data_IF_976899030554
#
_entry.id   IF_976899030554
#
_cell.length_a   1.000
_cell.length_b   1.000
_cell.length_c   1.000
_cell.angle_alpha   90.00
_cell.angle_beta   90.00
_cell.angle_gamma   90.00
#
_symmetry.space_group_name_H-M   'P 1'
#
loop_
_entity.id
_entity.type
_entity.pdbx_description
1 polymer ?
#
# COMPACT_ATOMS: atom_id res chain seq x y z
N UNK A 1 0.50 51.56 -80.94
CA UNK A 1 1.03 50.30 -81.24
C UNK A 1 1.99 49.79 -79.80
N UNK A 2 0.85 48.75 -79.13
CA UNK A 2 1.25 48.41 -77.40
C UNK A 2 1.25 47.25 -77.59
N UNK A 3 2.48 47.17 -77.08
CA UNK A 3 2.90 45.54 -76.70
C UNK A 3 2.72 45.36 -75.72
N UNK A 4 1.82 43.88 -75.71
CA UNK A 4 1.49 43.06 -74.34
C UNK A 4 2.32 42.18 -73.79
N UNK A 5 2.81 42.49 -72.68
CA UNK A 5 4.14 41.23 -72.21
C UNK A 5 3.18 40.26 -71.25
N UNK A 6 2.69 38.80 -71.60
CA UNK A 6 2.17 37.88 -70.87
C UNK A 6 3.53 37.25 -70.27
N UNK A 7 3.48 37.71 -68.95
CA UNK A 7 4.44 36.74 -67.75
C UNK A 7 3.73 35.74 -67.34
N UNK A 8 4.17 34.52 -67.57
CA UNK A 8 3.47 32.89 -67.21
C UNK A 8 4.37 32.60 -65.94
N UNK A 9 3.38 32.37 -64.62
CA UNK A 9 3.88 31.91 -63.51
C UNK A 9 3.76 30.46 -63.48
N UNK A 10 5.09 29.65 -63.19
CA UNK A 10 5.67 28.47 -63.13
C UNK A 10 5.10 28.09 -61.58
N UNK A 11 3.66 27.35 -61.19
CA UNK A 11 3.34 26.59 -60.00
C UNK A 11 4.42 24.91 -59.66
N UNK A 12 5.86 25.28 -59.32
CA UNK A 12 6.31 24.69 -58.59
C UNK A 12 5.65 24.12 -57.28
N UNK A 13 4.90 22.65 -57.48
CA UNK A 13 3.77 21.78 -56.40
C UNK A 13 5.01 20.87 -55.58
N UNK A 14 5.83 21.69 -54.46
CA UNK A 14 6.54 21.13 -53.60
C UNK A 14 5.66 19.61 -52.87
N UNK A 15 5.96 18.49 -53.33
CA UNK A 15 5.06 17.02 -52.51
C UNK A 15 5.52 17.00 -51.13
N UNK A 16 5.17 17.46 -50.12
CA UNK A 16 5.76 16.90 -48.77
C UNK A 16 5.49 15.73 -48.32
N UNK A 17 6.21 14.54 -48.50
CA UNK A 17 5.92 13.00 -48.27
C UNK A 17 5.93 13.33 -47.06
N UNK A 18 5.79 13.22 -45.94
CA UNK A 18 5.64 12.40 -44.33
C UNK A 18 5.62 11.30 -44.31
N UNK A 19 7.05 10.57 -44.06
CA UNK A 19 7.13 8.94 -43.30
C UNK A 19 6.87 9.34 -42.02
N UNK A 20 5.41 8.43 -42.14
CA UNK A 20 5.15 8.23 -40.47
C UNK A 20 6.12 6.89 -40.25
N UNK A 21 7.18 7.51 -39.11
CA UNK A 21 7.77 6.13 -38.60
C UNK A 21 7.08 5.37 -37.61
N UNK A 22 6.28 4.60 -38.05
CA UNK A 22 5.76 3.71 -37.05
C UNK A 22 7.13 2.99 -36.47
N UNK A 23 7.15 3.30 -35.23
CA UNK A 23 8.40 2.69 -34.33
C UNK A 23 7.13 1.79 -33.58
N UNK A 24 7.66 0.35 -34.12
CA UNK A 24 6.78 -0.86 -33.45
C UNK A 24 7.10 -0.95 -31.71
N UNK A 25 5.91 -0.86 -31.40
CA UNK A 25 5.85 -1.34 -29.35
C UNK A 25 6.53 -2.43 -29.88
N UNK A 26 7.24 -2.80 -29.67
CA UNK A 26 7.73 -4.19 -28.51
C UNK A 26 6.94 -4.21 -27.18
N UNK A 27 6.22 -4.92 -27.84
CA UNK A 27 5.17 -5.94 -26.41
C UNK A 27 6.04 -6.67 -25.81
N UNK A 28 6.28 -6.74 -24.70
CA UNK A 28 6.84 -7.62 -24.17
C UNK A 28 6.71 -9.02 -24.24
N UNK A 29 7.06 -9.82 -24.32
CA UNK A 29 6.72 -11.60 -24.41
C UNK A 29 5.93 -11.36 -22.93
N UNK A 30 5.02 -11.95 -22.75
CA UNK A 30 4.29 -12.48 -21.67
C UNK A 30 5.38 -13.20 -20.19
N UNK A 31 5.35 -12.90 -19.42
CA UNK A 31 6.44 -13.23 -18.14
C UNK A 31 6.32 -14.26 -18.10
N UNK A 32 6.93 -15.51 -17.87
CA UNK A 32 6.27 -16.52 -17.29
C UNK A 32 5.85 -16.61 -16.46
N UNK A 33 4.76 -17.43 -15.87
CA UNK A 33 3.98 -17.21 -14.58
C UNK A 33 5.15 -18.29 -13.45
N UNK A 34 5.57 -17.31 -12.74
CA UNK A 34 6.76 -17.44 -11.85
C UNK A 34 6.06 -18.91 -10.79
N UNK A 35 6.78 -19.80 -10.67
CA UNK A 35 6.29 -21.06 -9.54
C UNK A 35 5.65 -20.44 -8.04
N UNK A 36 4.58 -20.75 -7.61
CA UNK A 36 4.00 -20.30 -6.89
C UNK A 36 5.00 -20.42 -5.76
N UNK A 37 5.00 -19.81 -4.10
CA UNK A 37 6.02 -19.92 -2.94
C UNK A 37 4.96 -20.19 -2.11
N UNK A 38 5.65 -21.04 -1.20
CA UNK A 38 4.35 -22.00 -0.10
C UNK A 38 4.45 -21.08 1.12
N UNK A 39 3.40 -20.42 1.52
CA UNK A 39 3.21 -19.71 2.82
C UNK A 39 3.69 -20.65 3.65
N UNK A 40 4.07 -20.07 4.95
CA UNK A 40 4.67 -21.12 6.64
C UNK A 40 3.37 -21.10 7.40
N UNK A 41 2.55 -19.98 7.47
CA UNK A 41 1.33 -19.65 7.81
C UNK A 41 0.27 -19.11 7.30
N UNK A 42 -1.02 -19.86 8.06
CA UNK A 42 -2.20 -18.88 7.36
C UNK A 42 -2.84 -18.59 8.77
N UNK A 43 -3.04 -16.92 9.19
CA UNK A 43 -4.01 -16.38 9.80
C UNK A 43 -5.64 -16.87 9.73
N UNK A 44 -6.88 -17.24 10.24
CA UNK A 44 -7.68 -17.70 9.57
C UNK A 44 -8.56 -18.17 10.87
N UNK A 45 -9.00 -16.99 11.61
CA UNK A 45 -9.71 -17.54 12.91
C UNK A 45 -11.12 -17.94 12.44
N UNK A 46 -11.66 -18.92 13.32
CA UNK A 46 -12.94 -19.26 12.84
C UNK A 46 -14.28 -18.48 12.93
N UNK A 47 -14.24 -16.93 13.02
CA UNK A 47 -15.17 -16.31 12.83
C UNK A 47 -15.24 -15.13 11.65
N UNK A 48 -13.59 -15.45 10.99
CA UNK A 48 -13.43 -14.67 9.81
C UNK A 48 -14.43 -15.01 9.02
N UNK A 49 -14.49 -13.94 7.99
CA UNK A 49 -15.56 -14.24 6.74
C UNK A 49 -14.44 -13.44 5.71
N UNK A 50 -14.06 -12.10 5.58
CA UNK A 50 -13.24 -11.66 4.37
C UNK A 50 -12.19 -10.73 5.11
N UNK A 51 -11.01 -11.19 5.50
CA UNK A 51 -9.77 -10.36 6.03
C UNK A 51 -9.28 -9.72 4.82
N UNK A 52 -9.53 -8.55 4.52
CA UNK A 52 -9.52 -7.64 3.18
C UNK A 52 -8.07 -6.90 3.42
N UNK A 53 -7.53 -6.42 4.45
CA UNK A 53 -6.60 -5.77 4.34
C UNK A 53 -5.80 -6.12 5.76
N UNK A 54 -4.16 -5.86 6.15
CA UNK A 54 -3.88 -6.17 7.41
C UNK A 54 -2.39 -5.01 7.48
N UNK A 55 -2.15 -5.09 8.77
CA UNK A 55 -0.60 -4.69 8.83
C UNK A 55 0.21 -5.38 9.92
N UNK A 56 1.61 -5.42 10.04
CA UNK A 56 2.06 -5.93 10.84
C UNK A 56 2.60 -4.78 12.12
N UNK A 57 2.34 -5.26 12.91
CA UNK A 57 3.01 -4.88 14.19
C UNK A 57 4.17 -5.21 14.76
N UNK A 58 5.08 -4.69 15.05
CA UNK A 58 6.33 -4.80 15.62
C UNK A 58 6.99 -4.81 16.98
N UNK A 59 6.83 -6.11 17.99
CA UNK A 59 7.33 -5.20 19.25
C UNK A 59 8.65 -4.80 19.51
N UNK A 60 8.44 -4.34 20.50
CA UNK A 60 9.85 -3.26 20.70
C UNK A 60 11.23 -3.83 20.98
N UNK A 61 10.94 -5.01 22.11
CA UNK A 61 11.69 -5.22 22.90
C UNK A 61 11.94 -7.11 22.34
N UNK A 62 10.98 -7.53 21.80
CA UNK A 62 10.95 -9.09 21.16
C UNK A 62 10.11 -8.81 20.04
N UNK A 63 10.80 -9.03 19.04
CA UNK A 63 10.50 -8.97 17.85
C UNK A 63 9.70 -10.18 17.20
N UNK A 64 10.02 -11.16 17.76
CA UNK A 64 8.84 -12.72 17.99
C UNK A 64 7.62 -13.17 18.14
N UNK A 65 7.79 -11.75 19.37
CA UNK A 65 5.91 -11.52 20.10
C UNK A 65 4.93 -10.07 19.12
N UNK A 66 5.97 -9.95 17.93
CA UNK A 66 4.81 -9.53 17.07
C UNK A 66 4.00 -9.80 16.25
N UNK A 67 2.96 -9.05 15.97
CA UNK A 67 1.21 -9.43 15.43
C UNK A 67 0.87 -9.35 14.21
N UNK A 68 0.22 -10.09 13.88
CA UNK A 68 -0.88 -9.20 12.31
C UNK A 68 -1.86 -8.68 12.88
N UNK A 69 -2.31 -7.80 11.88
CA UNK A 69 -4.15 -7.30 12.77
C UNK A 69 -4.40 -6.79 11.12
N UNK A 70 -5.86 -7.94 11.19
CA UNK A 70 -6.19 -7.97 10.30
C UNK A 70 -7.75 -7.11 10.27
N UNK A 71 -8.22 -6.56 9.11
CA UNK A 71 -8.82 -5.63 9.22
C UNK A 71 -10.49 -6.51 8.11
N UNK A 72 -11.39 -6.90 9.12
CA UNK A 72 -12.62 -7.96 8.44
C UNK A 72 -13.88 -7.60 8.24
N UNK A 73 -13.77 -7.22 6.94
CA UNK A 73 -15.34 -5.99 6.45
C UNK A 73 -16.57 -7.04 6.25
N UNK A 74 -16.44 -8.11 6.19
CA UNK A 74 -17.75 -9.13 6.19
C UNK A 74 -17.81 -9.50 7.46
N UNK A 75 -17.21 -9.89 8.15
CA UNK A 75 -17.08 -10.56 9.71
C UNK A 75 -17.53 -9.25 10.61
N UNK A 76 -17.38 -7.70 10.35
CA UNK A 76 -17.46 -6.21 11.13
C UNK A 76 -16.40 -6.38 12.53
N UNK A 77 -14.67 -7.07 12.47
CA UNK A 77 -14.13 -7.28 13.09
C UNK A 77 -12.82 -6.98 12.60
N UNK A 78 -12.41 -6.58 13.56
CA UNK A 78 -10.22 -6.74 13.60
C UNK A 78 -10.05 -8.09 14.36
N UNK A 79 -9.39 -8.92 13.91
CA UNK A 79 -8.23 -9.85 14.56
C UNK A 79 -7.03 -9.66 14.72
N UNK A 80 -6.57 -9.91 15.49
CA UNK A 80 -4.95 -9.72 16.00
C UNK A 80 -4.26 -11.16 16.32
N UNK A 81 -3.65 -11.22 15.42
CA UNK A 81 -3.02 -12.54 15.32
C UNK A 81 -1.24 -12.50 16.26
N UNK A 82 -1.50 -13.71 16.67
CA UNK A 82 0.20 -13.50 16.39
C UNK A 82 0.79 -14.50 15.29
N UNK A 83 2.26 -14.97 15.43
CA UNK A 83 3.09 -15.00 14.45
C UNK A 83 2.60 -16.72 13.64
N UNK A 84 2.11 -17.31 14.65
CA UNK A 84 1.49 -18.51 14.66
C UNK A 84 0.67 -19.06 14.20
N UNK A 85 0.11 -17.85 13.45
CA UNK A 85 -1.57 -17.30 12.79
C UNK A 85 -2.53 -17.78 13.95
N UNK A 86 -2.67 -17.93 15.13
CA UNK A 86 -3.42 -17.52 16.36
C UNK A 86 -4.11 -16.60 16.96
N UNK A 87 -5.05 -16.35 16.75
CA UNK A 87 -5.77 -15.40 16.89
C UNK A 87 -5.64 -14.63 18.77
N UNK A 88 -5.63 -13.98 19.21
CA UNK A 88 -5.14 -13.60 20.55
C UNK A 88 -6.14 -12.46 20.76
N UNK A 89 -6.97 -11.78 20.15
CA UNK A 89 -7.61 -10.73 20.30
C UNK A 89 -8.55 -10.81 19.05
N UNK A 90 -9.89 -10.64 19.24
CA UNK A 90 -11.01 -10.09 18.09
C UNK A 90 -11.52 -8.94 18.80
N UNK A 91 -12.10 -8.19 18.00
CA UNK A 91 -12.72 -7.01 18.17
C UNK A 91 -14.26 -5.97 17.25
N UNK A 92 -15.10 -5.51 17.96
CA UNK A 92 -16.29 -5.79 16.76
C UNK A 92 -15.67 -4.58 16.54
N UNK A 93 -15.65 -4.33 15.00
CA UNK A 93 -15.32 -3.10 14.30
C UNK A 93 -16.35 -2.96 13.15
N UNK A 94 -17.16 -2.06 13.02
CA UNK A 94 -18.50 -2.06 11.82
C UNK A 94 -17.65 -1.95 10.42
N UNK A 95 -17.77 -2.70 9.70
CA UNK A 95 -17.25 -2.69 7.70
C UNK A 95 -15.77 -2.11 8.22
N UNK A 96 -14.47 -2.53 8.67
CA UNK A 96 -13.40 -2.08 8.31
C UNK A 96 -12.82 -1.94 6.97
N UNK A 97 -12.31 -1.06 6.79
CA UNK A 97 -11.47 -1.06 5.44
C UNK A 97 -9.95 -1.30 5.87
N UNK A 98 -8.91 -0.42 5.14
CA UNK A 98 -7.86 -0.65 5.09
C UNK A 98 -6.61 -0.37 6.36
N UNK A 99 -6.04 -0.96 7.05
CA UNK A 99 -5.53 -0.87 8.49
C UNK A 99 -3.83 -0.62 8.26
N UNK A 100 -3.65 0.18 9.03
CA UNK A 100 -1.87 0.43 9.17
C UNK A 100 -1.26 0.41 10.66
N UNK A 101 -0.01 0.94 10.84
CA UNK A 101 0.37 0.86 12.24
C UNK A 101 1.47 1.79 12.14
N UNK A 102 1.58 3.20 12.87
CA UNK A 102 2.99 3.25 13.09
C UNK A 102 3.04 3.80 14.53
N UNK A 103 4.56 4.27 14.92
CA UNK A 103 5.16 4.07 15.75
C UNK A 103 5.66 5.31 16.82
N UNK A 104 5.30 5.64 17.78
CA UNK A 104 5.56 6.27 18.82
C UNK A 104 4.57 7.71 18.69
N UNK A 105 3.34 7.36 18.61
CA UNK A 105 2.30 8.98 18.84
C UNK A 105 2.48 9.39 20.16
N UNK A 106 2.65 10.88 20.47
CA UNK A 106 2.72 11.33 21.97
C UNK A 106 0.81 10.89 22.07
N UNK A 107 0.43 10.87 23.37
CA UNK A 107 -0.88 10.42 23.37
C UNK A 107 -0.75 10.92 24.91
N UNK A 108 -1.35 12.00 25.90
CA UNK A 108 -1.02 12.18 27.11
C UNK A 108 0.15 12.46 27.61
N UNK A 109 1.05 11.86 28.21
CA UNK A 109 1.97 11.53 28.97
C UNK A 109 3.14 10.45 28.52
N UNK A 110 2.42 9.25 27.43
CA UNK A 110 3.53 8.70 26.76
C UNK A 110 3.17 8.97 25.48
N UNK A 111 4.04 7.80 24.83
CA UNK A 111 4.12 7.32 23.49
C UNK A 111 3.84 6.33 23.03
N UNK A 112 2.94 5.89 22.19
CA UNK A 112 2.30 5.00 21.87
C UNK A 112 1.88 4.46 20.45
N UNK A 113 1.95 2.95 20.35
CA UNK A 113 1.77 3.20 18.88
C UNK A 113 0.24 2.89 18.61
N UNK A 114 0.32 3.18 17.10
CA UNK A 114 -1.32 3.52 17.17
C UNK A 114 -1.34 2.59 15.84
N UNK A 115 -2.42 2.05 15.45
CA UNK A 115 -3.43 1.21 14.46
C UNK A 115 -4.40 2.12 14.24
N UNK A 116 -4.93 2.41 13.11
CA UNK A 116 -5.27 2.97 12.17
C UNK A 116 -6.14 2.54 11.36
N UNK A 117 -7.37 2.60 10.84
CA UNK A 117 -8.38 2.32 9.84
C UNK A 117 -9.19 2.71 9.41
N UNK A 118 -9.67 2.87 7.91
CA UNK A 118 -11.11 3.81 7.62
C UNK A 118 -12.32 2.77 7.89
N UNK A 119 -13.34 3.54 8.54
CA UNK A 119 -14.52 2.89 8.26
C UNK A 119 -15.56 2.99 7.32
N UNK A 120 -16.00 2.03 6.54
CA UNK A 120 -16.93 2.29 5.14
C UNK A 120 -18.12 2.70 5.18
N UNK A 121 -19.10 2.31 6.12
CA UNK A 121 -20.33 2.45 5.77
C UNK A 121 -20.34 3.55 6.60
N UNK A 122 -20.13 4.23 7.72
CA UNK A 122 -20.18 5.74 8.42
C UNK A 122 -18.76 6.06 8.42
N UNK A 123 -18.54 6.65 6.96
CA UNK A 123 -17.04 7.26 7.15
C UNK A 123 -16.41 8.06 8.14
N UNK A 124 -15.54 7.27 8.52
CA UNK A 124 -14.56 7.79 9.62
C UNK A 124 -13.26 7.01 9.80
N UNK A 125 -12.61 8.21 10.45
CA UNK A 125 -11.21 7.53 10.99
C UNK A 125 -11.24 6.39 12.25
N UNK A 126 -10.91 5.36 12.92
CA UNK A 126 -11.12 4.42 14.10
C UNK A 126 -9.44 4.76 14.27
N UNK A 127 -9.09 4.86 15.43
CA UNK A 127 -7.53 4.68 15.88
C UNK A 127 -7.57 3.96 17.68
N UNK A 128 -6.63 2.93 17.50
CA UNK A 128 -6.38 2.44 18.21
C UNK A 128 -4.34 2.44 19.06
N UNK A 129 -4.35 2.25 20.00
CA UNK A 129 -3.25 2.10 20.60
C UNK A 129 -3.00 0.41 21.00
N UNK A 130 -1.75 0.03 20.57
CA UNK A 130 -1.38 -1.52 21.14
C UNK A 130 -0.76 -1.41 22.41
N UNK A 131 -1.70 -2.12 23.22
CA UNK A 131 -1.21 -2.52 24.58
C UNK A 131 0.40 -3.53 24.65
N UNK A 132 1.82 -2.84 24.45
CA UNK A 132 2.63 -3.59 24.08
C UNK A 132 2.82 -4.80 25.19
N UNK A 133 2.25 -5.09 26.56
CA UNK A 133 2.10 -5.79 27.67
C UNK A 133 2.00 -7.37 27.09
N UNK A 134 0.31 -6.58 26.60
CA UNK A 134 -1.12 -7.89 25.87
C UNK A 134 -1.34 -8.24 24.84
N UNK A 135 -0.12 -7.19 23.98
CA UNK A 135 -0.19 -7.31 22.10
C UNK A 135 -1.54 -6.64 21.90
N UNK A 136 -2.17 -6.32 22.70
CA UNK A 136 -3.95 -6.12 22.14
C UNK A 136 -4.20 -4.15 22.20
N UNK A 137 -5.30 -4.41 21.31
CA UNK A 137 -5.13 -3.63 20.45
C UNK A 137 -6.69 -2.58 21.68
N UNK A 138 -6.36 -0.92 21.90
CA UNK A 138 -6.97 -0.50 22.88
C UNK A 138 -8.02 0.64 22.24
N UNK A 139 -9.01 1.22 22.23
CA UNK A 139 -9.65 1.84 20.96
C UNK A 139 -9.50 3.45 21.83
N UNK A 140 -8.64 4.47 21.36
CA UNK A 140 -8.49 5.88 21.52
C UNK A 140 -8.75 6.75 21.12
N UNK A 141 -9.78 6.70 19.74
CA UNK A 141 -10.06 7.75 19.27
C UNK A 141 -11.37 8.55 20.16
N UNK A 142 -12.43 9.42 19.64
CA UNK A 142 -13.30 9.74 20.55
C UNK A 142 -14.65 9.45 19.81
N UNK A 143 -14.39 8.39 18.50
CA UNK A 143 -15.64 8.68 17.53
C UNK A 143 -16.06 10.09 16.76
N UNK A 144 -15.40 10.90 16.54
CA UNK A 144 -15.50 12.18 16.07
C UNK A 144 -14.34 12.70 14.71
N UNK A 145 -13.51 11.68 14.03
CA UNK A 145 -12.96 11.83 12.78
C UNK A 145 -13.40 11.24 12.37
N UNK A 146 -14.72 11.88 11.12
CA UNK A 146 -15.47 12.01 10.13
C UNK A 146 -14.75 12.25 9.18
N UNK A 147 -14.93 11.59 8.06
CA UNK A 147 -14.30 11.79 6.72
C UNK A 147 -15.85 12.09 5.60
N UNK A 148 -15.01 12.90 4.17
CA UNK A 148 -15.78 12.19 3.06
C UNK A 148 -16.10 10.55 2.81
N UNK A 149 -16.70 10.32 2.27
CA UNK A 149 -16.29 8.81 1.23
C UNK A 149 -15.05 8.65 1.23
N UNK A 150 -14.88 7.79 1.79
CA UNK A 150 -13.94 6.53 2.07
C UNK A 150 -14.10 5.25 1.56
N UNK A 151 -12.78 4.47 1.14
CA UNK A 151 -12.94 3.29 0.79
C UNK A 151 -11.53 2.34 1.22
N UNK A 152 -10.25 3.07 1.28
CA UNK A 152 -8.94 2.50 1.60
C UNK A 152 -8.35 3.68 2.58
N UNK A 153 -7.06 3.78 2.74
CA UNK A 153 -6.42 4.42 3.39
C UNK A 153 -5.16 3.65 4.16
N UNK A 154 -3.80 4.97 4.51
CA UNK A 154 -2.44 4.63 5.22
C UNK A 154 -2.73 5.39 6.68
N UNK A 155 -1.69 5.13 7.33
CA UNK A 155 -0.98 6.15 8.00
C UNK A 155 0.10 6.52 7.09
N UNK A 156 0.65 7.89 7.61
CA UNK A 156 1.99 8.73 6.86
C UNK A 156 2.20 9.56 8.63
N UNK A 157 3.54 9.37 8.91
CA UNK A 157 4.91 9.58 9.50
C UNK A 157 5.99 10.74 9.41
N UNK A 158 5.27 12.15 9.34
CA UNK A 158 6.25 12.89 8.81
C UNK A 158 7.50 13.04 9.49
N UNK A 159 8.89 12.16 8.57
CA UNK A 159 9.75 12.82 9.51
C UNK A 159 10.21 14.22 9.13
N UNK A 160 10.16 15.09 8.68
CA UNK A 160 10.52 15.88 8.79
C UNK A 160 9.92 16.80 10.23
N UNK A 161 8.21 16.39 10.62
CA UNK A 161 7.89 17.36 11.54
C UNK A 161 7.37 16.66 12.78
N UNK A 162 7.20 15.45 12.78
CA UNK A 162 6.91 14.09 13.46
C UNK A 162 5.66 14.02 13.93
N UNK A 163 4.84 14.64 12.55
CA UNK A 163 3.22 14.44 13.45
C UNK A 163 2.50 13.37 12.22
N UNK A 164 1.76 12.93 12.64
CA UNK A 164 0.90 11.81 12.34
C UNK A 164 -0.13 12.46 11.24
N UNK A 165 -0.63 11.29 10.63
CA UNK A 165 -1.39 11.76 9.45
C UNK A 165 -2.61 10.24 9.08
N UNK A 166 -3.39 10.18 8.96
CA UNK A 166 -4.19 9.29 8.17
C UNK A 166 -4.31 9.73 6.48
N UNK A 167 -4.22 9.18 5.41
CA UNK A 167 -4.92 9.25 4.31
C UNK A 167 -5.88 8.84 3.86
N UNK A 168 -7.39 9.31 3.66
CA UNK A 168 -8.24 8.17 2.94
C UNK A 168 -8.13 8.28 1.76
N UNK A 169 -8.58 7.26 1.15
CA UNK A 169 -8.58 6.72 -0.56
C UNK A 169 -10.48 6.88 -0.69
N UNK A 170 -11.33 7.06 -1.57
CA UNK A 170 -12.35 7.15 -2.26
C UNK A 170 -13.18 6.12 -3.64
N UNK A 171 -14.19 5.76 -3.83
CA UNK A 171 -14.03 5.34 -5.11
C UNK A 171 -14.41 6.36 -5.97
N UNK A 172 -14.69 7.57 -5.44
CA UNK A 172 -14.50 8.96 -6.34
C UNK A 172 -13.33 9.24 -7.17
N UNK A 173 -11.71 8.77 -6.43
CA UNK A 173 -10.78 9.26 -6.61
C UNK A 173 -10.26 10.73 -5.49
N UNK A 174 -11.52 10.69 -5.20
CA UNK A 174 -10.98 12.30 -3.25
C UNK A 174 -10.68 11.32 -2.83
N UNK A 175 -9.21 11.97 -2.09
CA UNK A 175 -8.13 11.90 -1.10
C UNK A 175 -8.25 13.36 -0.24
N UNK A 176 -8.39 12.77 1.17
CA UNK A 176 -8.45 13.29 2.46
C UNK A 176 -7.19 13.26 3.19
N UNK A 177 -6.26 14.07 3.67
CA UNK A 177 -5.63 13.85 5.19
C UNK A 177 -5.92 14.79 5.89
N UNK A 178 -5.86 13.75 6.95
CA UNK A 178 -6.14 14.11 8.56
C UNK A 178 -5.03 13.92 9.37
N UNK A 179 -4.79 15.16 9.87
CA UNK A 179 -3.50 15.02 11.00
C UNK A 179 -4.34 14.76 12.56
N UNK A 180 -3.25 13.31 13.10
CA UNK A 180 -3.87 12.96 14.02
C UNK A 180 -3.01 13.55 15.07
N UNK A 181 -3.88 14.19 16.35
CA UNK A 181 -3.55 14.85 17.26
C UNK A 181 -3.87 13.92 18.53
N UNK A 182 -3.59 14.57 19.90
CA UNK A 182 -4.03 14.43 21.10
C UNK A 182 -5.13 15.92 21.53
N UNK A 183 -5.87 15.03 21.71
CA UNK A 183 -7.08 16.29 22.18
C UNK A 183 -7.23 16.51 23.59
N UNK A 184 -5.58 16.22 24.43
CA UNK A 184 -5.07 16.17 25.82
C UNK A 184 -6.49 15.84 26.74
N UNK A 185 -6.53 14.89 26.56
CA UNK A 185 -7.72 13.86 27.67
C UNK A 185 -6.81 12.74 27.28
N UNK A 186 -6.16 12.58 26.57
CA UNK A 186 -5.72 10.99 25.89
C UNK A 186 -6.72 10.27 25.19
N UNK A 187 -7.65 11.30 24.42
CA UNK A 187 -7.94 10.69 23.35
C UNK A 187 -7.48 11.10 21.99
N UNK A 188 -7.56 10.63 20.61
CA UNK A 188 -7.01 10.81 19.59
C UNK A 188 -8.17 11.49 19.15
N UNK A 189 -8.03 12.77 17.98
CA UNK A 189 -8.71 13.57 17.61
C UNK A 189 -8.15 14.16 15.90
N UNK A 190 -8.83 14.23 14.97
CA UNK A 190 -8.54 14.35 13.28
C UNK A 190 -8.65 15.59 13.33
N UNK A 191 -7.90 15.94 12.54
CA UNK A 191 -8.16 17.52 11.94
C UNK A 191 -7.80 17.25 10.10
N UNK A 192 -8.84 17.27 9.64
CA UNK A 192 -8.10 17.51 7.71
C UNK A 192 -7.48 19.05 7.51
N UNK A 193 -6.21 18.40 6.89
CA UNK A 193 -5.21 19.62 7.09
C UNK A 193 -5.16 19.84 5.29
N UNK A 194 -5.53 18.43 4.30
CA UNK A 194 -5.26 18.38 3.00
C UNK A 194 -6.52 17.53 2.26
N UNK A 195 -7.09 18.20 0.82
CA UNK A 195 -7.86 17.38 -0.04
C UNK A 195 -6.79 17.59 -1.72
N UNK A 196 -6.90 16.65 -2.19
CA UNK A 196 -6.99 16.01 -3.71
C UNK A 196 -7.70 15.37 -4.03
N UNK A 197 -7.25 15.07 -5.84
CA UNK A 197 -8.17 13.78 -6.35
C UNK A 197 -7.18 13.42 -7.91
N UNK A 198 -7.14 11.76 -7.75
CA UNK A 198 -6.90 11.47 -8.47
C UNK A 198 -7.44 10.70 -9.65
N UNK A 199 -8.26 9.80 -10.25
CA UNK A 199 -8.57 9.95 -11.54
C UNK A 199 -10.28 8.88 -11.01
N UNK A 200 -10.29 7.99 -10.57
CA UNK A 200 -11.35 6.96 -10.22
C UNK A 200 -11.35 6.07 -9.16
N UNK A 201 -11.33 5.39 -8.97
CA UNK A 201 -11.67 4.44 -7.95
C UNK A 201 -10.56 4.07 -7.24
N UNK A 202 -9.94 4.17 -5.87
CA UNK A 202 -8.88 4.00 -4.74
C UNK A 202 -8.87 2.94 -3.97
N UNK A 203 -8.45 2.21 -3.84
CA UNK A 203 -8.41 1.75 -2.59
C UNK A 203 -6.84 1.44 -1.97
N UNK A 204 -5.71 0.92 -2.44
CA UNK A 204 -4.22 0.68 -1.88
C UNK A 204 -3.65 1.83 -1.73
N UNK A 205 -3.19 2.26 -0.74
CA UNK A 205 -2.49 2.89 -0.23
C UNK A 205 -0.97 2.77 0.78
N UNK A 206 0.03 3.09 -0.05
CA UNK A 206 1.11 3.52 1.16
C UNK A 206 1.49 4.22 1.39
N UNK A 207 2.45 4.67 2.41
CA UNK A 207 3.12 5.82 2.58
C UNK A 207 4.51 5.42 3.27
N UNK A 208 5.62 6.51 2.88
CA UNK A 208 7.04 5.90 2.79
C UNK A 208 7.54 7.72 3.80
N UNK A 209 7.53 6.84 4.99
CA UNK A 209 7.75 7.82 6.20
C UNK A 209 9.21 8.56 5.46
N UNK A 210 10.27 7.55 5.02
CA UNK A 210 11.69 8.12 4.73
C UNK A 210 11.98 9.11 3.84
N UNK A 211 10.92 8.99 3.04
CA UNK A 211 11.36 9.83 1.60
C UNK A 211 10.11 10.94 1.75
N UNK A 212 8.85 10.98 2.33
CA UNK A 212 7.97 11.85 2.31
C UNK A 212 6.89 11.33 1.29
N UNK A 213 6.86 10.56 1.00
CA UNK A 213 6.05 10.01 -0.38
C UNK A 213 4.57 9.23 -0.03
N UNK A 214 3.26 9.25 -0.10
CA UNK A 214 2.34 8.74 -0.39
C UNK A 214 2.08 7.76 -1.63
N UNK A 215 1.74 6.37 -1.85
CA UNK A 215 1.76 6.03 -3.04
C UNK A 215 -0.01 5.17 -2.89
N UNK A 216 -0.53 5.47 -3.98
CA UNK A 216 -2.16 5.16 -3.81
C UNK A 216 -2.38 4.44 -5.35
N UNK A 217 -3.36 3.27 -5.43
CA UNK A 217 -3.80 2.68 -6.72
C UNK A 217 -4.72 2.94 -6.64
N UNK A 218 -4.61 3.99 -8.25
CA UNK A 218 -6.07 3.35 -8.83
C UNK A 218 -6.41 2.36 -9.18
N UNK A 219 -7.64 1.65 -9.29
CA UNK A 219 -7.53 0.24 -9.71
C UNK A 219 -7.62 0.11 -11.15
N UNK A 220 -8.05 0.98 -12.20
CA UNK A 220 -7.91 0.78 -13.70
C UNK A 220 -6.80 1.48 -14.36
N UNK A 221 -5.92 2.26 -13.64
CA UNK A 221 -4.89 2.89 -13.74
C UNK A 221 -3.28 2.45 -13.46
N UNK A 222 -3.74 2.57 -11.90
CA UNK A 222 -2.30 2.23 -11.42
C UNK A 222 -1.94 2.90 -10.81
N UNK A 223 -0.56 3.30 -9.68
CA UNK A 223 0.27 3.28 -9.01
C UNK A 223 0.64 5.55 -8.53
N UNK A 224 -0.27 5.71 -8.59
CA UNK A 224 0.05 7.46 -8.34
C UNK A 224 1.13 7.42 -7.11
N UNK A 225 2.14 8.47 -7.28
CA UNK A 225 3.21 9.54 -6.34
C UNK A 225 3.03 10.21 -6.13
N UNK A 226 2.60 10.81 -4.50
CA UNK A 226 2.08 11.68 -3.93
C UNK A 226 3.29 12.40 -2.39
N UNK A 227 3.45 13.71 -2.59
CA UNK A 227 3.96 14.32 -1.47
C UNK A 227 2.77 13.69 -0.09
N UNK A 228 3.52 13.26 0.82
CA UNK A 228 3.06 13.03 1.93
C UNK A 228 2.99 14.32 2.74
N UNK A 229 4.11 15.27 3.15
CA UNK A 229 3.51 16.75 3.75
C UNK A 229 2.20 17.40 3.15
N UNK A 230 1.61 18.02 4.06
CA UNK A 230 0.41 18.70 3.56
C UNK A 230 0.63 19.67 3.10
N UNK A 231 1.88 20.52 3.12
CA UNK A 231 1.98 21.82 2.25
C UNK A 231 2.81 21.81 1.31
N UNK A 232 3.15 20.26 0.55
CA UNK A 232 3.41 19.88 -0.56
C UNK A 232 2.84 20.27 -1.75
N UNK A 233 2.99 21.26 -2.56
CA UNK A 233 2.24 21.92 -3.72
C UNK A 233 2.65 20.67 -4.84
N UNK A 234 3.63 19.62 -4.94
CA UNK A 234 3.81 18.92 -5.67
C UNK A 234 2.46 17.95 -6.64
N UNK A 235 2.27 18.39 -7.83
CA UNK A 235 0.99 17.31 -7.80
C UNK A 235 1.34 16.41 -8.40
N UNK A 236 0.29 14.87 -7.81
CA UNK A 236 1.00 13.67 -7.94
C UNK A 236 0.92 13.42 -9.17
N UNK A 237 1.78 12.15 -9.23
CA UNK A 237 2.33 11.24 -10.57
C UNK A 237 1.70 10.31 -10.86
N UNK A 238 1.50 9.48 -12.45
CA UNK A 238 1.47 7.76 -12.38
C UNK A 238 3.10 7.53 -12.20
N UNK A 239 3.17 6.75 -11.69
CA UNK A 239 4.19 6.19 -11.43
C UNK A 239 4.81 4.71 -11.90
N UNK A 240 3.48 3.75 -11.92
CA UNK A 240 3.60 2.93 -12.44
C UNK A 240 2.22 2.36 -13.00
N UNK A 241 1.86 1.96 -14.63
CA UNK A 241 0.87 1.78 -15.46
C UNK A 241 0.35 0.61 -15.60
N UNK A 242 -1.25 0.67 -15.71
CA UNK A 242 -1.71 -0.37 -15.98
C UNK A 242 -0.93 -1.35 -17.72
N UNK A 243 -1.12 -2.29 -17.93
CA UNK A 243 -0.69 -2.40 -19.17
C UNK A 243 0.60 -2.94 -19.12
N UNK A 244 1.69 -2.19 -18.14
CA UNK A 244 2.78 -2.53 -18.27
C UNK A 244 3.49 -3.57 -17.25
N UNK A 245 4.51 -4.33 -17.80
CA UNK A 245 4.70 -5.26 -17.17
C UNK A 245 3.79 -6.63 -16.49
N UNK A 246 2.67 -6.95 -17.22
CA UNK A 246 1.89 -7.16 -17.02
C UNK A 246 1.11 -7.10 -15.81
N UNK A 247 1.14 -5.99 -15.62
CA UNK A 247 0.19 -5.44 -14.30
C UNK A 247 -0.94 -5.02 -14.78
N UNK A 248 -2.28 -5.77 -14.47
CA UNK A 248 -3.81 -6.04 -14.88
C UNK A 248 -4.49 -5.59 -13.38
N UNK A 249 -5.66 -4.64 -13.86
CA UNK A 249 -6.33 -4.41 -12.80
C UNK A 249 -6.81 -5.80 -11.79
N UNK A 250 -7.22 -5.47 -10.68
CA UNK A 250 -7.58 -4.39 -9.81
C UNK A 250 -5.71 -3.49 -9.42
N UNK A 251 -5.79 -2.60 -8.63
CA UNK A 251 -4.89 -2.48 -8.09
C UNK A 251 -4.87 -2.44 -6.44
N UNK A 252 -5.28 -3.45 -5.81
CA UNK A 252 -6.05 -3.00 -4.64
C UNK A 252 -5.35 -3.26 -3.13
N UNK A 253 -3.52 -3.47 -3.16
CA UNK A 253 -2.52 -3.53 -1.79
C UNK A 253 -1.23 -3.37 -2.57
N UNK A 254 -0.83 -2.22 -1.38
CA UNK A 254 0.80 -1.75 -1.45
C UNK A 254 1.41 -2.06 -0.53
N UNK A 255 2.73 -2.17 -0.54
CA UNK A 255 3.51 -2.29 0.99
C UNK A 255 5.18 -2.26 0.12
N UNK A 256 5.71 -1.44 1.13
CA UNK A 256 7.30 -1.04 1.09
C UNK A 256 8.38 -2.36 1.98
N UNK A 257 9.16 -2.78 0.92
CA UNK A 257 10.02 -3.62 1.29
C UNK A 257 11.25 -2.54 1.98
N UNK A 258 11.64 -1.91 2.61
CA UNK A 258 12.90 -1.27 2.90
C UNK A 258 14.58 -2.05 3.26
N UNK A 259 15.00 -1.19 2.35
CA UNK A 259 16.42 -1.26 2.18
C UNK A 259 17.24 -0.22 2.55
N UNK A 260 18.29 -0.19 3.41
CA UNK A 260 19.27 1.32 3.50
C UNK A 260 19.20 2.21 2.38
N UNK A 261 19.51 3.36 3.05
CA UNK A 261 19.72 4.38 2.11
C UNK A 261 18.70 4.99 1.53
N UNK A 262 17.53 4.81 1.60
CA UNK A 262 16.40 5.33 0.88
C UNK A 262 16.14 3.61 -0.46
N UNK A 263 16.72 3.13 -0.23
CA UNK A 263 17.08 1.86 -1.22
C UNK A 263 15.39 0.66 -0.84
N UNK A 264 14.68 0.23 -1.91
CA UNK A 264 14.17 -1.32 -1.31
C UNK A 264 12.99 -1.47 -2.17
N UNK A 265 12.03 -1.92 -2.04
CA UNK A 265 11.32 -2.46 -2.84
C UNK A 265 9.64 -1.90 -2.78
N UNK A 266 8.92 -1.83 -4.27
CA UNK A 266 7.78 -1.27 -3.46
C UNK A 266 6.51 -2.54 -3.99
N UNK A 267 6.03 -3.15 -3.41
CA UNK A 267 4.78 -4.03 -3.84
C UNK A 267 4.15 -3.77 -4.25
N UNK A 268 3.42 -4.60 -5.29
CA UNK A 268 1.92 -4.02 -5.57
C UNK A 268 1.19 -5.16 -5.86
N UNK A 269 -0.09 -5.85 -5.51
CA UNK A 269 -1.00 -6.58 -5.81
C UNK A 269 -1.40 -6.38 -7.24
N UNK A 270 -1.47 -7.77 -7.96
CA UNK A 270 -1.99 -7.62 -9.18
C UNK A 270 -2.86 -8.93 -9.27
N UNK A 271 -4.21 -8.47 -8.95
CA UNK A 271 -5.65 -9.28 -8.24
C UNK A 271 -5.68 -9.59 -9.65
N UNK A 272 -6.22 -9.18 -10.49
CA UNK A 272 -6.39 -10.00 -11.81
C UNK A 272 -5.72 -11.00 -12.31
N UNK A 273 -4.52 -11.03 -11.35
CA UNK A 273 -3.72 -12.41 -11.94
C UNK A 273 -3.11 -13.05 -10.99
N UNK A 274 -3.63 -13.02 -9.60
CA UNK A 274 -2.80 -13.50 -8.14
C UNK A 274 -1.48 -13.90 -8.14
N UNK A 275 -1.05 -12.47 -8.59
CA UNK A 275 0.46 -12.48 -8.29
C UNK A 275 0.78 -11.11 -7.65
N UNK A 276 1.88 -10.96 -7.10
CA UNK A 276 2.44 -9.27 -6.65
C UNK A 276 3.55 -8.69 -7.84
N UNK A 277 3.85 -7.39 -8.04
CA UNK A 277 4.64 -6.74 -8.75
C UNK A 277 5.71 -6.29 -7.85
N UNK A 278 7.10 -6.30 -8.38
CA UNK A 278 7.86 -5.77 -7.64
C UNK A 278 8.47 -4.57 -8.52
N UNK A 279 8.86 -3.53 -7.93
CA UNK A 279 9.20 -2.33 -8.38
C UNK A 279 10.38 -1.58 -7.58
N UNK A 280 11.10 -1.14 -7.83
CA UNK A 280 12.38 -0.61 -6.74
C UNK A 280 11.54 0.46 -6.42
N UNK A 281 11.67 0.48 -4.57
CA UNK A 281 11.06 2.43 -4.42
C UNK A 281 11.94 3.05 -4.62
N UNK A 282 12.99 3.33 -4.83
CA UNK A 282 13.99 4.45 -5.54
C UNK A 282 13.89 4.25 -6.68
N UNK A 283 14.31 5.96 -7.27
CA UNK A 283 14.48 5.83 -8.78
C UNK A 283 13.18 6.21 -9.39
N UNK A 284 13.31 5.59 -10.78
CA UNK A 284 11.74 5.74 -11.70
C UNK A 284 11.17 4.58 -11.25
N UNK A 285 10.73 3.83 -10.21
CA UNK A 285 10.09 2.62 -9.92
C UNK A 285 10.48 1.26 -11.10
N UNK A 286 11.56 1.08 -11.05
CA UNK A 286 12.17 0.36 -12.78
C UNK A 286 11.08 -1.10 -12.08
N UNK A 287 10.72 -1.84 -12.96
CA UNK A 287 9.68 -3.23 -12.88
C UNK A 287 11.48 -4.05 -11.92
N UNK A 288 11.42 -4.61 -11.24
CA UNK A 288 12.11 -6.00 -10.87
C UNK A 288 11.50 -7.32 -11.18
N UNK A 289 10.51 -7.84 -11.19
CA UNK A 289 9.73 -8.62 -12.14
C UNK A 289 8.61 -8.92 -10.70
N UNK A 290 7.91 -10.07 -10.70
CA UNK A 290 6.61 -10.70 -9.78
C UNK A 290 7.31 -12.31 -9.04
N UNK A 291 6.01 -11.94 -8.30
CA UNK A 291 6.14 -14.00 -7.57
C UNK A 291 4.73 -14.27 -7.24
N UNK A 292 4.36 -15.26 -7.15
CA UNK A 292 2.93 -15.36 -6.31
C UNK A 292 3.18 -16.26 -5.31
N UNK A 293 2.12 -16.25 -4.53
CA UNK A 293 2.32 -17.22 -3.15
C UNK A 293 0.70 -18.40 -3.51
N UNK A 294 1.43 -19.28 -2.91
CA UNK A 294 0.43 -20.68 -3.31
C UNK A 294 -0.50 -20.21 -2.37
N UNK A 295 -2.25 -20.40 -3.29
CA UNK A 295 -3.85 -20.39 -2.20
C UNK A 295 -3.48 -18.86 -2.01
N UNK A 296 -2.74 -17.96 -2.81
CA UNK A 296 -3.37 -16.41 -2.78
C UNK A 296 -4.27 -16.29 -4.13
N UNK A 297 -5.44 -15.85 -3.63
CA UNK A 297 -6.24 -15.58 -4.83
C UNK A 297 -7.04 -14.48 -4.59
N UNK A 298 -7.90 -13.84 -5.79
CA UNK A 298 -8.67 -12.32 -5.63
C UNK A 298 -7.66 -11.73 -4.76
N UNK A 299 -6.36 -11.24 -4.87
CA UNK A 299 -5.51 -10.53 -3.66
C UNK A 299 -5.70 -9.37 -3.63
N UNK A 300 -6.35 -8.50 -2.21
CA UNK A 300 -6.56 -7.33 -1.69
C UNK A 300 -5.41 -6.89 -0.98
N UNK A 301 -5.49 -6.71 0.34
CA UNK A 301 -4.36 -6.51 1.27
C UNK A 301 -3.01 -6.73 1.05
N UNK A 302 -1.81 -6.53 1.23
CA UNK A 302 -0.73 -7.14 1.79
C UNK A 302 0.06 -6.27 2.81
N UNK A 303 0.95 -6.97 3.24
CA UNK A 303 1.95 -6.26 4.36
C UNK A 303 3.53 -6.85 4.22
N UNK A 304 4.49 -6.12 4.53
CA UNK A 304 6.10 -6.87 4.30
C UNK A 304 6.63 -5.95 5.58
N UNK A 305 7.30 -6.55 6.29
CA UNK A 305 8.29 -6.38 7.20
C UNK A 305 9.94 -7.16 6.96
N UNK A 306 11.04 -6.34 6.80
CA UNK A 306 12.48 -6.66 6.86
C UNK A 306 12.82 -7.39 8.51
N UNK A 307 12.10 -6.96 9.31
CA UNK A 307 12.73 -6.85 10.69
C UNK A 307 12.80 -8.64 10.77
N UNK A 308 13.95 -8.62 11.69
CA UNK A 308 14.46 -10.25 12.34
C UNK A 308 13.02 -10.73 13.18
N UNK A 309 11.91 -11.58 13.30
CA UNK A 309 10.93 -11.89 13.80
C UNK A 309 11.32 -13.35 14.83
N UNK A 310 12.04 -13.71 14.73
CA UNK A 310 12.36 -15.07 14.90
C UNK A 310 12.96 -16.01 14.01
N UNK A 311 13.06 -17.83 14.08
CA UNK A 311 13.54 -18.31 13.34
C UNK A 311 12.79 -18.83 11.96
N UNK A 312 11.31 -18.68 11.88
CA UNK A 312 10.69 -18.72 11.14
C UNK A 312 10.61 -17.83 10.33
N UNK A 313 11.03 -16.55 10.54
CA UNK A 313 10.87 -15.54 9.77
C UNK A 313 12.52 -14.13 9.89
N UNK A 314 13.41 -15.00 9.59
CA UNK A 314 14.66 -14.34 10.05
C UNK A 314 15.59 -13.06 9.33
N UNK A 315 14.36 -12.73 8.31
CA UNK A 315 14.67 -11.39 7.59
C UNK A 315 13.55 -11.03 7.14
N UNK A 316 12.42 -11.38 7.40
CA UNK A 316 11.04 -10.39 7.96
C UNK A 316 10.48 -11.54 7.13
N UNK A 317 9.02 -11.17 7.04
CA UNK A 317 7.90 -11.72 6.58
C UNK A 317 7.17 -10.84 5.25
N UNK A 318 6.29 -11.65 4.06
CA UNK A 318 5.44 -10.99 3.05
C UNK A 318 4.03 -11.45 4.16
N UNK A 319 3.49 -10.72 4.26
CA UNK A 319 1.53 -11.10 4.55
C UNK A 319 0.63 -10.88 3.12
N UNK A 320 -0.08 -11.56 2.97
CA UNK A 320 -1.31 -11.27 1.76
C UNK A 320 -2.11 -12.06 2.11
N UNK A 321 -3.56 -10.76 1.86
CA UNK A 321 -4.99 -11.53 1.93
C UNK A 321 -5.26 -12.97 0.82
N UNK A 322 -6.31 -13.58 0.67
CA UNK A 322 -6.56 -14.25 -0.37
C UNK A 322 -8.19 -15.23 0.13
N UNK A 323 -8.72 -14.72 -1.11
CA UNK A 323 -9.63 -15.39 -1.02
C UNK A 323 -10.34 -16.64 -1.76
N UNK A 324 -9.30 -17.57 -1.17
CA UNK A 324 -8.70 -18.71 -1.52
C UNK A 324 -10.17 -19.65 -0.98
N UNK A 325 -10.94 -19.16 0.12
CA UNK A 325 -11.96 -20.05 1.08
C UNK A 325 -12.74 -18.91 1.64
N UNK A 326 -14.22 -19.12 2.35
CA UNK A 326 -15.10 -18.65 3.04
C UNK A 326 -14.39 -17.79 4.56
N UNK A 327 -13.30 -17.77 4.19
CA UNK A 327 -12.76 -16.94 5.77
C UNK A 327 -11.17 -15.65 5.24
N UNK A 328 -11.25 -16.44 3.86
CA UNK A 328 -10.41 -14.94 3.18
C UNK A 328 -9.39 -15.19 3.80
N UNK A 329 -7.97 -16.01 3.99
CA UNK A 329 -6.88 -15.58 5.38
C UNK A 329 -5.85 -15.14 4.94
N UNK A 330 -5.60 -14.60 5.66
CA UNK A 330 -3.67 -13.68 5.58
C UNK A 330 -2.91 -14.85 5.65
N UNK A 331 -2.05 -14.85 4.37
CA UNK A 331 -0.91 -15.73 4.22
C UNK A 331 0.30 -15.34 4.93
N UNK A 332 1.25 -15.78 5.53
CA UNK A 332 2.26 -15.39 5.71
C UNK A 332 3.84 -16.16 5.20
N UNK A 333 4.21 -15.92 4.43
CA UNK A 333 5.46 -15.91 4.01
C UNK A 333 6.91 -15.36 3.92
N UNK A 334 8.11 -16.11 4.36
CA UNK A 334 9.31 -15.71 4.59
C UNK A 334 9.69 -14.84 3.43
N UNK A 335 10.41 -13.50 3.59
CA UNK A 335 11.04 -12.87 2.73
C UNK A 335 11.92 -13.76 2.13
N UNK A 336 12.82 -14.09 2.96
CA UNK A 336 13.51 -14.72 1.85
C UNK A 336 13.60 -15.93 0.56
N UNK A 337 12.24 -16.61 0.85
CA UNK A 337 11.67 -17.62 0.20
C UNK A 337 10.75 -16.66 -1.15
N UNK A 338 10.54 -15.56 -1.10
CA UNK A 338 10.21 -14.49 -1.84
C UNK A 338 11.64 -14.20 -2.62
N UNK A 339 12.58 -13.84 -1.95
CA UNK A 339 14.09 -13.04 -2.41
C UNK A 339 14.63 -14.36 -3.85
N UNK A 340 14.55 -15.59 -2.87
CA UNK A 340 15.34 -16.48 -4.06
C UNK A 340 14.32 -16.99 -5.18
N UNK A 341 13.20 -16.16 -4.87
CA UNK A 341 12.33 -16.51 -6.18
C UNK A 341 12.86 -16.32 -7.80
N UNK A 342 13.77 -14.60 -7.45
CA UNK A 342 14.31 -13.55 -8.07
C UNK A 342 15.90 -14.06 -8.86
N UNK A 343 15.77 -13.62 -9.96
CA UNK A 343 17.56 -13.67 -10.56
C UNK A 343 17.77 -12.40 -11.51
N UNK A 344 19.06 -11.59 -10.63
CA UNK A 344 19.57 -12.03 -9.50
C UNK A 344 18.28 -12.50 -8.30
N UNK A 345 18.64 -12.90 -6.92
CA UNK A 345 17.62 -12.52 -5.78
C UNK A 345 17.61 -11.55 -5.20
N UNK A 346 16.47 -10.83 -4.95
CA UNK A 346 16.44 -9.96 -4.12
C UNK A 346 17.27 -9.74 -2.74
N UNK A 347 17.51 -7.92 -2.98
CA UNK A 347 19.13 -7.98 -1.60
C UNK A 347 17.61 -7.88 -0.27
N UNK A 348 18.34 -8.35 0.24
CA UNK A 348 17.65 -8.82 1.97
C UNK A 348 18.42 -7.96 2.86
N UNK A 349 17.57 -7.33 3.77
CA UNK A 349 18.47 -6.53 4.58
C UNK A 349 17.76 -6.00 5.88
N UNK A 350 17.96 -6.80 7.18
CA UNK A 350 17.08 -6.80 8.47
C UNK A 350 17.72 -5.14 9.26
N UNK A 351 18.17 -4.47 8.90
CA UNK A 351 18.87 -2.95 9.48
C UNK A 351 17.99 -2.11 9.88
N UNK A 352 16.60 -1.64 9.06
CA UNK A 352 15.55 -1.26 9.33
C UNK A 352 15.12 -1.65 10.30
N UNK A 353 14.53 -0.25 10.87
CA UNK A 353 13.61 -0.50 11.63
C UNK A 353 12.70 0.96 12.10
N UNK A 354 11.08 0.50 11.88
CA UNK A 354 10.12 1.18 11.56
C UNK A 354 9.69 2.12 12.88
N UNK A 355 10.65 2.22 13.67
CA UNK A 355 10.45 2.74 15.38
C UNK A 355 11.10 3.97 15.07
N UNK A 356 12.18 4.25 14.72
CA UNK A 356 13.43 5.31 14.03
C UNK A 356 13.01 6.19 13.02
#
# INVERSE_FOLDING_TARGET
MALTFTVRLARCMTTFIVLFFLCPVLRSAPEPAAKPITPTVRCADHAAADQDDMCLWIHPTEPSLSTIIAADKEADRLFVYNLDGKAIQTISAKHPGNIDVRYGFALGKEKVDIVAFNQRDHPKILVYKVVVATRQLERVDNDAITTAENYGGTLYRSTRTGRFYFVTTSKSGLIEQYELLDDGNGRVRGQKVRTWTVGGQCEAAVADDEVGSVYIGEEDKGVWEIGGEPDDPTPGRLVIMLGENGLVGDVEGLAIYYLPKGMGFLLVSNQGRDNFKVYRRDGAHEFVGSFAVAGAKDTDGLDVTNVNLGPRFPSGLFACHSAQDDRCPILLTPWPAIAKAFQPELTISTTWNPRK
#
